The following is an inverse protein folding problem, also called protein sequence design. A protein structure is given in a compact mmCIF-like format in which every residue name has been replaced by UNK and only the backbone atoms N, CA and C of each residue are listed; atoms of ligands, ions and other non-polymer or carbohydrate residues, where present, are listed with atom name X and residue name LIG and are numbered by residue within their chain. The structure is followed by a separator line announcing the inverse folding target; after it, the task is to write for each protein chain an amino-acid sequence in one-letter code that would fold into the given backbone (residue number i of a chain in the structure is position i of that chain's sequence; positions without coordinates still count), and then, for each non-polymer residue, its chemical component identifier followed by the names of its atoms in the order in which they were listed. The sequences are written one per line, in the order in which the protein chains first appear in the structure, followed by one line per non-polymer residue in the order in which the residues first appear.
data_IF_379655570588
#
_entry.id   IF_379655570588
#
_cell.length_a   1.000
_cell.length_b   1.000
_cell.length_c   1.000
_cell.angle_alpha   90.00
_cell.angle_beta   90.00
_cell.angle_gamma   90.00
#
_symmetry.space_group_name_H-M   'P 1'
#
loop_
_entity.id
_entity.type
_entity.pdbx_description
1 polymer ?
#
# COMPACT_ATOMS: atom_id res chain seq x y z
N UNK A 1 0.69 11.80 4.98
CA UNK A 1 0.02 10.85 5.24
C UNK A 1 0.70 9.12 5.30
N UNK A 2 0.99 9.01 4.05
CA UNK A 2 1.71 8.07 3.44
C UNK A 2 3.17 7.50 4.45
N UNK A 3 3.36 8.15 4.98
CA UNK A 3 4.95 8.15 5.46
C UNK A 3 4.60 7.93 7.31
N UNK A 4 3.47 8.41 7.95
CA UNK A 4 3.34 8.53 9.33
C UNK A 4 2.47 7.00 9.12
N UNK A 5 1.66 6.55 8.15
CA UNK A 5 1.04 5.17 8.19
C UNK A 5 2.20 4.14 8.12
N UNK A 6 2.92 4.10 7.52
CA UNK A 6 3.99 3.66 7.60
C UNK A 6 4.58 2.60 9.02
N UNK A 7 4.50 3.98 9.76
CA UNK A 7 5.11 3.55 11.01
C UNK A 7 3.93 3.04 12.17
N UNK A 8 2.97 3.42 11.99
CA UNK A 8 1.48 3.38 12.81
C UNK A 8 1.42 1.83 12.69
N UNK A 9 1.63 1.43 11.51
CA UNK A 9 1.17 0.04 10.96
C UNK A 9 1.65 -1.10 11.86
N UNK A 10 2.91 -0.87 12.82
CA UNK A 10 4.14 -1.15 13.04
C UNK A 10 4.00 -0.99 14.49
N UNK A 11 2.95 -0.53 14.68
CA UNK A 11 2.48 0.04 16.51
C UNK A 11 3.80 0.91 16.72
N UNK A 12 4.43 1.35 16.24
CA UNK A 12 5.49 2.88 16.29
C UNK A 12 4.22 4.00 16.45
N UNK A 13 5.02 4.87 17.85
CA UNK A 13 4.61 5.67 18.22
C UNK A 13 4.82 7.24 17.41
N UNK A 14 4.34 8.11 17.13
CA UNK A 14 4.88 9.02 17.08
C UNK A 14 5.44 9.98 18.36
N UNK A 15 6.84 10.68 18.23
CA UNK A 15 6.92 11.32 18.83
C UNK A 15 6.94 13.31 18.50
N UNK A 16 6.63 14.02 19.31
CA UNK A 16 6.75 15.62 18.68
C UNK A 16 6.91 16.28 19.97
N UNK A 17 7.60 17.48 19.30
CA UNK A 17 8.68 18.19 20.31
C UNK A 17 8.14 19.18 20.10
N UNK A 18 7.90 20.14 21.18
CA UNK A 18 7.12 21.48 21.21
C UNK A 18 7.52 22.50 19.90
N UNK A 19 6.49 23.34 19.78
CA UNK A 19 6.34 24.28 17.96
C UNK A 19 6.69 23.15 16.96
N UNK A 20 6.59 21.76 16.62
CA UNK A 20 6.91 21.40 15.21
C UNK A 20 5.03 20.62 14.88
N UNK A 21 4.55 20.82 14.53
CA UNK A 21 3.44 20.04 13.78
C UNK A 21 3.94 18.58 12.96
N UNK A 22 4.99 18.51 13.21
CA UNK A 22 5.58 16.82 12.62
C UNK A 22 6.43 16.21 13.36
N UNK A 23 5.89 14.84 13.58
CA UNK A 23 6.72 13.94 14.37
C UNK A 23 8.28 13.78 14.00
N UNK A 24 9.24 13.96 15.09
CA UNK A 24 10.56 14.27 15.00
C UNK A 24 11.25 12.81 14.89
N UNK A 25 10.56 12.36 15.51
CA UNK A 25 10.88 10.44 15.71
C UNK A 25 9.73 9.44 16.31
N UNK A 26 9.81 8.11 15.63
CA UNK A 26 9.20 7.25 16.18
C UNK A 26 9.82 6.16 16.86
N UNK A 27 8.95 5.96 17.98
CA UNK A 27 9.40 4.50 19.00
C UNK A 27 8.64 3.33 18.60
N UNK A 28 9.26 2.40 18.38
CA UNK A 28 9.27 1.53 17.71
C UNK A 28 8.72 0.23 19.04
N UNK A 29 7.96 -0.63 19.06
CA UNK A 29 8.04 -1.81 20.29
C UNK A 29 9.55 -2.65 19.52
N UNK A 30 9.81 -3.59 20.57
CA UNK A 30 11.16 -4.90 20.24
C UNK A 30 10.42 -5.53 19.55
N UNK A 31 10.81 -6.00 17.99
CA UNK A 31 10.33 -6.99 17.84
C UNK A 31 10.27 -8.16 18.28
N UNK A 32 8.66 -8.50 17.67
CA UNK A 32 8.39 -10.25 18.12
C UNK A 32 9.36 -11.25 16.80
N UNK A 33 10.19 -11.68 17.13
CA UNK A 33 10.90 -12.76 15.92
C UNK A 33 10.06 -13.85 15.69
N UNK A 34 9.14 -14.12 16.24
CA UNK A 34 8.56 -15.82 15.97
C UNK A 34 7.07 -16.01 15.40
N UNK A 35 6.42 -14.03 15.37
CA UNK A 35 5.39 -14.10 14.29
C UNK A 35 5.22 -13.01 13.24
N UNK A 36 4.40 -12.50 12.30
CA UNK A 36 4.20 -11.83 11.96
C UNK A 36 2.95 -10.93 12.17
N UNK A 37 3.25 -9.93 11.99
CA UNK A 37 2.55 -8.40 12.38
C UNK A 37 1.74 -7.96 11.58
N UNK A 38 0.21 -7.41 11.12
CA UNK A 38 0.03 -6.63 10.17
C UNK A 38 -1.45 -6.04 11.01
N UNK A 39 -1.79 -4.25 10.51
CA UNK A 39 -2.96 -4.00 10.81
C UNK A 39 -3.47 -4.21 12.28
N UNK A 40 -2.53 -3.99 13.17
CA UNK A 40 -2.74 -4.84 14.81
C UNK A 40 -3.16 -5.79 14.93
N UNK A 41 -2.60 -7.14 13.75
CA UNK A 41 -2.65 -8.47 14.76
C UNK A 41 -1.75 -9.18 14.10
N UNK A 42 -1.45 -10.03 15.23
CA UNK A 42 -0.42 -11.08 15.17
C UNK A 42 -0.78 -12.11 14.46
N UNK A 43 -0.17 -13.05 12.99
CA UNK A 43 -0.01 -13.94 12.30
C UNK A 43 1.11 -14.95 12.54
N UNK A 44 0.88 -16.28 12.82
CA UNK A 44 1.29 -17.46 12.89
C UNK A 44 1.61 -17.68 11.88
N UNK A 45 2.98 -18.74 11.54
CA UNK A 45 3.57 -19.17 10.76
C UNK A 45 2.58 -20.35 9.77
N UNK A 46 2.45 -19.86 8.24
CA UNK A 46 1.73 -20.58 7.80
C UNK A 46 0.00 -19.73 7.86
N UNK A 47 0.24 -18.98 8.68
CA UNK A 47 -1.52 -18.36 8.59
C UNK A 47 -1.44 -17.24 6.98
N UNK A 48 -2.90 -17.16 6.60
CA UNK A 48 -3.32 -16.40 5.58
C UNK A 48 -3.30 -14.59 6.19
N UNK A 49 -2.86 -14.01 5.97
CA UNK A 49 -3.33 -12.66 6.04
C UNK A 49 -3.93 -11.87 5.67
N UNK A 50 -5.12 -11.63 6.26
CA UNK A 50 -6.11 -10.88 5.46
C UNK A 50 -5.54 -9.49 4.91
N UNK A 51 -5.51 -9.12 3.56
CA UNK A 51 -5.69 -7.65 3.25
C UNK A 51 -6.51 -6.58 2.09
N UNK A 52 -6.23 -5.52 2.55
CA UNK A 52 -7.22 -5.04 1.47
C UNK A 52 -7.49 -5.08 -0.18
N UNK A 53 -6.36 -5.53 -0.19
CA UNK A 53 -6.29 -5.51 -1.74
C UNK A 53 -6.51 -7.12 -2.56
N UNK A 54 -7.78 -6.88 -3.14
CA UNK A 54 -8.43 -8.62 -3.64
C UNK A 54 -7.38 -8.88 -4.75
N UNK A 55 -6.10 -8.43 -5.30
CA UNK A 55 -5.26 -9.03 -6.39
C UNK A 55 -3.96 -9.24 -5.64
N UNK A 56 -3.83 -9.58 -4.07
CA UNK A 56 -2.82 -10.59 -3.25
C UNK A 56 -3.89 -11.21 -2.54
N UNK A 57 -2.59 -12.12 -2.23
CA UNK A 57 -2.80 -13.24 -1.23
C UNK A 57 -1.26 -13.32 -0.65
N UNK A 58 -1.56 -13.04 0.77
CA UNK A 58 -0.35 -13.18 1.92
C UNK A 58 -0.86 -14.00 2.91
N UNK A 59 0.42 -14.65 3.54
CA UNK A 59 0.37 -15.39 4.20
C UNK A 59 1.86 -14.89 5.19
N UNK A 60 1.82 -15.27 6.42
CA UNK A 60 2.85 -15.39 7.48
C UNK A 60 3.77 -16.87 7.02
N UNK A 61 5.05 -16.34 6.53
CA UNK A 61 6.06 -17.65 6.16
C UNK A 61 7.26 -17.63 6.91
N UNK A 62 7.95 -18.19 6.88
CA UNK A 62 9.24 -18.68 7.65
C UNK A 62 10.14 -18.73 6.13
N UNK A 63 11.44 -17.69 5.86
CA UNK A 63 11.90 -16.98 4.97
C UNK A 63 13.52 -17.94 5.64
N UNK A 64 14.63 -18.10 4.54
CA UNK A 64 15.91 -18.30 4.82
C UNK A 64 16.39 -17.61 5.65
N UNK A 65 17.72 -18.10 6.76
CA UNK A 65 17.82 -17.66 8.02
C UNK A 65 17.08 -17.36 9.12
N UNK A 66 16.05 -18.07 9.03
CA UNK A 66 14.89 -17.71 10.16
C UNK A 66 14.01 -16.81 10.36
N UNK A 67 13.73 -15.84 9.35
CA UNK A 67 13.31 -14.69 9.33
C UNK A 67 12.32 -14.98 9.02
N UNK A 68 10.90 -14.50 9.72
CA UNK A 68 9.32 -14.67 9.99
C UNK A 68 9.59 -13.47 9.18
N UNK A 69 8.09 -13.19 8.17
CA UNK A 69 7.90 -12.44 7.48
C UNK A 69 6.43 -12.88 6.19
N UNK A 70 5.77 -11.95 6.54
CA UNK A 70 4.55 -11.90 5.30
C UNK A 70 4.87 -12.10 4.13
N UNK A 71 4.88 -12.57 2.71
CA UNK A 71 5.16 -13.09 1.79
C UNK A 71 3.66 -12.96 1.60
N UNK A 72 3.63 -12.53 0.31
CA UNK A 72 2.32 -12.36 -0.68
C UNK A 72 2.83 -12.88 -2.01
N UNK A 73 1.46 -13.44 -3.00
CA UNK A 73 1.92 -13.38 -4.09
C UNK A 73 0.62 -12.65 -5.13
N UNK A 74 0.80 -12.19 -6.00
CA UNK A 74 -0.01 -11.27 -6.90
C UNK A 74 -0.50 -12.08 -7.89
N UNK A 75 -1.67 -11.49 -7.99
CA UNK A 75 -2.91 -12.21 -9.00
C UNK A 75 -2.59 -11.06 -10.17
N UNK A 76 -1.86 -11.72 -11.56
CA UNK A 76 -2.13 -11.01 -12.45
C UNK A 76 -2.67 -11.41 -13.17
N UNK A 77 -4.16 -10.15 -14.55
CA UNK A 77 -4.98 -10.35 -15.02
C UNK A 77 -4.54 -10.60 -16.31
N UNK A 78 -4.79 -11.54 -16.96
CA UNK A 78 -4.80 -11.41 -18.40
C UNK A 78 -5.11 -10.08 -18.86
N UNK A 79 -4.02 -9.94 -19.70
CA UNK A 79 -4.09 -8.87 -21.19
C UNK A 79 -6.14 -9.55 -21.62
N UNK A 80 -7.10 -9.05 -21.32
CA UNK A 80 -8.18 -9.33 -22.05
C UNK A 80 -8.31 -8.70 -23.63
N UNK A 81 -8.23 -9.49 -24.14
CA UNK A 81 -8.49 -8.64 -25.94
C UNK A 81 -9.89 -8.39 -26.16
N UNK A 82 -11.12 -8.73 -25.90
CA UNK A 82 -12.54 -8.83 -25.73
C UNK A 82 -13.05 -7.60 -25.41
N UNK A 83 -12.48 -6.59 -24.90
CA UNK A 83 -12.47 -4.86 -24.47
C UNK A 83 -12.14 -4.31 -25.57
N UNK A 84 -11.76 -5.01 -26.61
CA UNK A 84 -11.25 -4.00 -27.81
C UNK A 84 -12.55 -3.46 -28.72
N UNK A 85 -13.67 -3.66 -28.53
CA UNK A 85 -14.99 -2.79 -29.01
C UNK A 85 -14.87 -1.53 -28.77
N UNK A 86 -15.02 -0.80 -29.90
CA UNK A 86 -14.75 0.83 -29.89
C UNK A 86 -16.32 1.06 -28.90
N UNK A 87 -15.52 2.42 -28.10
CA UNK A 87 -16.44 2.70 -27.21
C UNK A 87 -16.74 1.99 -25.79
N UNK A 88 -16.27 0.58 -25.62
CA UNK A 88 -16.53 -0.19 -24.34
C UNK A 88 -15.34 -0.04 -23.79
N UNK A 89 -15.61 -0.52 -22.18
CA UNK A 89 -14.54 -0.19 -21.14
C UNK A 89 -14.85 -1.63 -20.20
N UNK A 90 -13.78 -1.98 -19.75
CA UNK A 90 -13.48 -3.14 -18.52
C UNK A 90 -14.09 -2.48 -17.19
N UNK A 91 -15.23 -3.19 -16.68
CA UNK A 91 -16.00 -3.24 -15.36
C UNK A 91 -15.52 -3.85 -14.67
N UNK A 92 -15.85 -3.53 -13.42
CA UNK A 92 -14.60 -3.88 -12.15
C UNK A 92 -15.94 -3.92 -11.12
N UNK A 93 -15.77 -4.73 -9.71
CA UNK A 93 -16.48 -4.75 -8.52
C UNK A 93 -15.51 -4.32 -7.52
N UNK A 94 -15.68 -4.14 -6.38
CA UNK A 94 -14.70 -3.49 -5.30
C UNK A 94 -13.92 -4.22 -4.90
N UNK A 95 -14.24 -5.31 -4.50
CA UNK A 95 -13.30 -6.56 -3.81
C UNK A 95 -12.87 -7.75 -5.38
N UNK A 96 -12.92 -7.23 -6.16
CA UNK A 96 -12.41 -7.49 -7.87
C UNK A 96 -11.12 -7.54 -7.92
N UNK A 97 -9.84 -8.78 -8.28
CA UNK A 97 -9.11 -8.17 -8.40
C UNK A 97 -8.88 -7.92 -10.06
N UNK A 98 -9.64 -8.74 -10.93
CA UNK A 98 -9.61 -8.28 -12.59
C UNK A 98 -10.86 -7.91 -12.58
N UNK A 99 -10.71 -7.54 -14.01
CA UNK A 99 -12.16 -7.10 -14.68
C UNK A 99 -13.62 -8.36 -14.67
N UNK A 100 -14.71 -7.84 -14.54
CA UNK A 100 -16.05 -8.60 -14.35
C UNK A 100 -16.14 -8.63 -15.59
N UNK A 101 -16.44 -7.98 -16.12
CA UNK A 101 -17.36 -8.06 -17.98
C UNK A 101 -17.01 -6.66 -18.35
N UNK A 102 -17.42 -6.55 -18.87
CA UNK A 102 -17.58 -5.09 -20.40
C UNK A 102 -18.63 -4.06 -20.31
N UNK A 103 -18.32 -2.94 -20.50
CA UNK A 103 -19.85 -2.12 -20.36
C UNK A 103 -19.30 -1.09 -21.54
N UNK A 104 -20.62 -0.90 -22.77
CA UNK A 104 -20.20 0.20 -23.87
C UNK A 104 -21.27 1.08 -23.42
N UNK A 105 -21.60 1.55 -22.02
CA UNK A 105 -22.16 2.61 -21.94
C UNK A 105 -21.66 4.14 -22.04
N UNK A 106 -22.06 5.00 -22.66
CA UNK A 106 -21.32 6.00 -22.75
C UNK A 106 -21.59 7.20 -21.21
N UNK A 107 -23.12 6.58 -20.61
CA UNK A 107 -23.58 8.13 -19.71
C UNK A 107 -22.60 7.79 -18.79
N UNK A 108 -22.11 8.86 -18.13
CA UNK A 108 -21.41 9.49 -17.09
C UNK A 108 -21.70 9.36 -15.52
N UNK A 109 -21.87 8.80 -15.02
CA UNK A 109 -22.31 8.44 -13.44
C UNK A 109 -21.63 8.73 -12.35
N UNK A 110 -19.97 9.11 -12.14
CA UNK A 110 -19.57 9.91 -11.16
C UNK A 110 -18.40 11.02 -11.52
N UNK A 111 -18.21 11.78 -11.01
CA UNK A 111 -17.37 12.76 -11.18
C UNK A 111 -16.30 12.91 -10.04
N UNK A 112 -15.24 13.18 -9.94
CA UNK A 112 -14.13 13.24 -9.30
C UNK A 112 -12.85 13.80 -9.82
N UNK A 113 -12.33 15.10 -9.07
CA UNK A 113 -11.42 15.66 -9.42
C UNK A 113 -10.82 16.19 -10.25
N UNK A 114 -12.14 16.51 -11.20
CA UNK A 114 -12.49 17.63 -12.52
C UNK A 114 -12.72 15.99 -13.75
N UNK A 115 -12.15 14.71 -13.22
CA UNK A 115 -12.00 13.76 -14.53
C UNK A 115 -14.06 12.80 -14.03
N UNK A 116 -14.25 12.38 -15.56
CA UNK A 116 -15.80 11.63 -15.54
C UNK A 116 -15.54 10.29 -15.93
N UNK A 117 -16.49 9.09 -14.79
CA UNK A 117 -16.15 8.00 -15.03
C UNK A 117 -17.54 7.47 -15.32
N UNK A 118 -17.27 6.47 -15.85
CA UNK A 118 -18.89 5.33 -16.07
C UNK A 118 -18.57 4.35 -15.12
N UNK A 119 -19.92 3.89 -14.99
CA UNK A 119 -20.37 2.61 -13.94
C UNK A 119 -19.42 1.63 -14.65
N UNK A 120 -19.15 0.96 -13.24
CA UNK A 120 -17.97 -0.33 -12.91
C UNK A 120 -16.45 0.04 -13.88
N UNK A 121 -16.17 1.18 -13.76
CA UNK A 121 -14.61 2.11 -13.60
C UNK A 121 -14.17 2.04 -12.76
N UNK A 122 -13.02 1.75 -12.61
CA UNK A 122 -11.77 1.59 -11.26
C UNK A 122 -11.58 3.61 -11.99
N UNK A 123 -11.47 4.17 -10.32
CA UNK A 123 -11.68 5.71 -10.46
C UNK A 123 -10.21 5.86 -9.98
N UNK A 124 -9.30 7.21 -10.56
CA UNK A 124 -8.37 7.73 -10.09
C UNK A 124 -8.18 8.42 -9.11
N UNK A 125 -8.24 8.55 -7.81
CA UNK A 125 -8.33 9.49 -6.74
C UNK A 125 -6.74 9.81 -6.35
N UNK A 126 -6.28 10.65 -7.60
CA UNK A 126 -4.86 11.43 -7.36
C UNK A 126 -4.33 12.11 -6.31
N UNK A 127 -5.96 12.50 -5.41
CA UNK A 127 -5.11 13.00 -3.82
C UNK A 127 -4.66 12.14 -2.97
N UNK A 128 -4.81 10.91 -3.02
CA UNK A 128 -4.16 9.80 -2.20
C UNK A 128 -4.55 8.31 -3.22
N UNK A 129 -3.36 8.02 -3.48
CA UNK A 129 -2.92 6.78 -4.15
C UNK A 129 -3.32 5.54 -3.35
N UNK A 130 -3.99 5.51 -1.75
CA UNK A 130 -4.05 4.40 -1.28
C UNK A 130 -5.14 4.21 -1.38
N UNK A 131 -6.17 5.16 -1.69
CA UNK A 131 -7.97 5.09 -2.02
C UNK A 131 -8.06 4.37 -3.57
N UNK A 132 -8.82 3.06 -3.37
CA UNK A 132 -9.88 2.47 -4.55
C UNK A 132 -10.48 2.39 -4.64
N UNK A 133 -11.36 3.40 -5.75
CA UNK A 133 -13.18 3.20 -5.66
C UNK A 133 -13.41 2.46 -6.81
N UNK A 134 -14.53 2.12 -6.95
CA UNK A 134 -15.17 1.87 -8.17
C UNK A 134 -16.16 2.74 -8.49
N UNK A 135 -16.82 3.34 -9.79
CA UNK A 135 -17.58 4.10 -10.19
C UNK A 135 -18.84 3.32 -9.83
N UNK A 136 -20.17 3.56 -8.98
CA UNK A 136 -21.30 2.69 -9.33
C UNK A 136 -22.27 4.24 -8.56
N UNK A 137 -23.31 3.64 -8.85
CA UNK A 137 -25.06 4.51 -9.03
C UNK A 137 -25.08 4.77 -7.33
N UNK A 138 -24.06 4.17 -6.43
CA UNK A 138 -24.17 4.56 -4.72
C UNK A 138 -23.28 6.20 -4.85
N UNK A 139 -22.37 6.31 -5.66
CA UNK A 139 -21.42 7.78 -5.66
C UNK A 139 -21.94 8.69 -5.12
N UNK A 140 -20.97 9.16 -3.79
CA UNK A 140 -21.55 10.43 -2.93
C UNK A 140 -19.92 10.99 -2.81
N UNK A 141 -18.82 10.63 -3.40
CA UNK A 141 -17.70 10.88 -2.74
C UNK A 141 -16.76 9.47 -1.96
N UNK A 142 -15.57 10.25 -1.67
CA UNK A 142 -14.59 8.82 -1.22
C UNK A 142 -14.98 8.34 -0.22
N UNK A 143 -15.62 8.76 0.41
CA UNK A 143 -16.34 8.19 2.05
C UNK A 143 -17.19 7.16 1.80
N UNK A 144 -17.62 6.69 0.45
CA UNK A 144 -18.71 5.97 0.54
C UNK A 144 -18.33 4.33 0.20
N UNK A 145 -18.99 3.20 0.31
CA UNK A 145 -18.88 2.00 0.20
C UNK A 145 -18.31 1.68 -1.08
N UNK A 146 -18.34 2.11 -1.72
CA UNK A 146 -17.86 2.04 -3.36
C UNK A 146 -16.14 2.59 -2.80
N UNK A 147 -15.59 2.59 -2.29
CA UNK A 147 -14.22 2.63 -1.74
C UNK A 147 -13.49 1.77 -0.91
N UNK A 148 -12.08 1.26 -1.42
CA UNK A 148 -11.69 0.86 -0.72
C UNK A 148 -10.06 1.23 -0.40
N UNK A 149 -9.03 1.43 1.40
CA UNK A 149 -8.38 1.76 1.40
C UNK A 149 -7.71 0.59 1.55
N UNK A 150 -6.57 0.71 0.35
CA UNK A 150 -5.42 -0.02 0.12
C UNK A 150 -4.16 0.02 1.46
N UNK A 151 -3.84 -1.24 1.49
CA UNK A 151 -2.84 -1.35 2.72
C UNK A 151 -1.74 -2.11 2.44
N UNK A 152 -0.06 -2.13 2.98
CA UNK A 152 1.06 -2.42 2.60
C UNK A 152 1.65 -3.38 3.22
N UNK A 153 0.93 -5.20 2.94
CA UNK A 153 0.97 -6.40 3.99
C UNK A 153 2.95 -6.31 3.92
N UNK A 154 3.38 -6.08 3.02
CA UNK A 154 4.94 -6.36 2.87
C UNK A 154 6.14 -5.56 3.54
N UNK A 155 5.30 -4.86 3.78
CA UNK A 155 6.81 -3.34 4.83
C UNK A 155 7.52 -4.39 5.78
N UNK A 156 6.83 -5.21 6.42
CA UNK A 156 8.28 -5.74 7.54
C UNK A 156 9.19 -6.61 7.01
N UNK A 157 9.42 -7.12 5.29
CA UNK A 157 10.26 -7.79 4.91
C UNK A 157 11.66 -7.16 4.69
N UNK A 158 11.51 -5.74 3.78
CA UNK A 158 13.16 -5.17 4.13
C UNK A 158 13.70 -3.84 5.28
N UNK A 159 12.86 -3.91 6.65
CA UNK A 159 13.43 -3.48 7.39
C UNK A 159 13.89 -4.36 8.82
N UNK A 160 13.33 -6.28 8.48
CA UNK A 160 13.67 -6.84 8.95
C UNK A 160 15.54 -7.18 9.01
N UNK A 161 16.08 -6.26 8.28
CA UNK A 161 17.76 -6.07 8.47
C UNK A 161 17.97 -5.78 9.46
N UNK A 162 18.87 -6.17 10.44
CA UNK A 162 19.13 -6.28 11.48
C UNK A 162 20.40 -4.45 11.49
N UNK A 163 20.68 -4.70 10.27
CA UNK A 163 22.17 -3.95 10.31
C UNK A 163 21.66 -2.50 9.69
N UNK A 164 20.15 -2.01 9.27
CA UNK A 164 19.71 -1.39 8.50
C UNK A 164 18.98 -0.39 8.39
N UNK A 165 19.16 1.22 8.84
CA UNK A 165 17.97 1.97 9.03
C UNK A 165 17.43 2.72 7.27
N UNK A 166 16.63 1.69 7.00
CA UNK A 166 15.92 1.88 5.42
C UNK A 166 14.46 2.93 5.39
N UNK A 167 14.71 3.96 5.32
CA UNK A 167 13.53 5.07 4.78
C UNK A 167 12.93 4.48 3.34
N UNK A 168 11.35 4.36 3.64
CA UNK A 168 10.73 3.91 2.60
C UNK A 168 10.68 4.92 1.51
N UNK A 169 10.70 4.66 0.20
CA UNK A 169 10.68 5.43 -0.81
C UNK A 169 9.30 5.55 -1.61
N UNK A 170 8.77 6.08 -1.57
CA UNK A 170 6.95 6.47 -2.79
C UNK A 170 7.38 6.89 -3.66
N UNK A 171 6.37 6.29 -4.97
CA UNK A 171 6.15 7.12 -5.84
C UNK A 171 4.84 7.56 -5.84
N UNK A 172 4.27 8.67 -6.51
CA UNK A 172 3.44 9.53 -6.35
C UNK A 172 2.05 8.94 -6.72
N UNK A 173 2.38 7.93 -7.77
CA UNK A 173 1.07 7.13 -7.93
C UNK A 173 1.13 5.91 -7.52
N UNK A 174 1.53 5.51 -6.52
CA UNK A 174 1.70 4.18 -5.65
C UNK A 174 1.59 4.56 -4.38
N UNK A 175 0.85 3.42 -3.22
CA UNK A 175 0.37 3.49 -2.16
C UNK A 175 1.37 2.91 -1.61
N UNK A 176 1.70 2.08 -1.71
CA UNK A 176 2.78 1.37 -1.40
C UNK A 176 4.54 1.67 -1.91
N UNK A 177 5.56 1.41 -0.78
CA UNK A 177 6.92 1.83 -1.32
C UNK A 177 7.10 1.11 -2.63
N UNK A 178 8.03 1.93 -3.05
CA UNK A 178 8.54 0.94 -4.75
C UNK A 178 10.03 0.67 -4.03
N UNK A 179 10.40 1.16 -2.73
CA UNK A 179 11.92 1.03 -2.64
C UNK A 179 12.73 1.38 -1.20
N UNK A 180 13.99 1.08 -0.83
CA UNK A 180 14.15 2.23 0.09
C UNK A 180 15.27 2.50 0.71
N UNK A 181 15.75 2.94 0.93
CA UNK A 181 16.86 4.01 1.24
C UNK A 181 17.69 3.57 2.33
N UNK A 182 18.49 2.79 2.63
CA UNK A 182 19.15 2.34 3.58
C UNK A 182 20.71 3.27 3.68
N UNK A 183 21.43 4.03 5.06
CA UNK A 183 22.25 4.26 5.16
C UNK A 183 23.33 2.87 5.74
N UNK A 184 23.87 2.23 4.77
CA UNK A 184 25.29 1.64 4.93
C UNK A 184 25.83 2.51 5.34
N UNK A 185 26.61 1.69 6.78
CA UNK A 185 27.34 2.32 7.64
C UNK A 185 28.19 3.87 7.33
N UNK A 186 27.96 4.71 7.96
CA UNK A 186 28.71 6.32 8.29
C UNK A 186 29.86 6.09 7.13
N UNK A 187 29.69 6.68 6.15
CA UNK A 187 31.32 7.34 5.87
C UNK A 187 32.06 8.04 7.48
N UNK A 188 33.26 8.03 7.51
CA UNK A 188 33.60 8.22 8.67
C UNK A 188 34.02 9.92 7.90
N UNK A 189 32.67 11.04 8.15
CA UNK A 189 33.52 12.48 7.84
C UNK A 189 34.97 12.97 8.10
N UNK A 190 36.18 12.79 7.44
CA UNK A 190 37.15 12.90 7.88
C UNK A 190 37.39 14.50 7.88
N UNK A 191 36.86 15.17 8.82
CA UNK A 191 37.19 16.29 8.81
C UNK A 191 38.56 16.85 8.32
N UNK A 192 39.21 17.27 7.69
CA UNK A 192 40.73 17.50 7.79
C UNK A 192 40.31 18.81 8.05
N UNK A 193 41.27 19.16 9.56
CA UNK A 193 41.44 20.70 10.08
C UNK A 193 43.05 21.04 9.11
N UNK A 194 43.06 21.55 8.14
CA UNK A 194 43.56 22.41 7.89
C UNK A 194 44.68 23.44 9.10
N UNK A 195 45.79 23.27 9.53
CA UNK A 195 46.22 24.10 10.33
C UNK A 195 47.00 25.08 9.40
#
# INVERSE_FOLDING_TARGET
ERYIRHYTMRRCKPVYEEGCNCPVRFECPQQIEEACYYEGKTYQIGEAVETSSPCEKCKCSELSYRRIAITCKYKECPADYRYKSEGCHPTYELNSCCAKGTSCSEEKVCEYGGMQYKVGQHMDISDNPCISCICDESWNGISNSSCRIETCPTLDQKWRSPKEYCIPIYHETRCCPIGYHCETKKEEVVSYVIE
#
